data_IF_875303519595
#
_entry.id   IF_875303519595
#
_cell.length_a   1.000
_cell.length_b   1.000
_cell.length_c   1.000
_cell.angle_alpha   90.00
_cell.angle_beta   90.00
_cell.angle_gamma   90.00
#
_symmetry.space_group_name_H-M   'P 1'
#
loop_
_entity.id
_entity.type
_entity.pdbx_description
1 polymer ?
#
# COMPACT_ATOMS: atom_id res chain seq x y z
N UNK A 1 22.95 27.99 -10.57
CA UNK A 1 22.82 27.80 -9.61
C UNK A 1 21.53 27.37 -9.64
N UNK A 2 20.94 26.10 -9.99
CA UNK A 2 19.45 25.32 -10.22
C UNK A 2 18.87 25.34 -8.75
N UNK A 3 18.00 26.18 -8.88
CA UNK A 3 17.15 25.88 -7.63
C UNK A 3 16.09 24.73 -7.53
N UNK A 4 16.86 23.88 -6.43
CA UNK A 4 15.92 23.28 -6.00
C UNK A 4 14.48 23.32 -5.49
N UNK A 5 13.55 23.88 -6.84
CA UNK A 5 12.44 24.16 -6.23
C UNK A 5 11.67 23.42 -5.46
N UNK A 6 11.71 23.90 -3.85
CA UNK A 6 11.37 23.07 -3.17
C UNK A 6 9.77 22.14 -3.20
N UNK A 7 10.36 20.72 -3.93
CA UNK A 7 9.39 19.84 -3.73
C UNK A 7 8.64 19.52 -2.52
N UNK A 8 6.94 19.89 -3.34
CA UNK A 8 6.39 19.30 -1.87
C UNK A 8 6.15 17.70 -1.86
N UNK A 9 6.78 17.06 -0.87
CA UNK A 9 6.56 15.79 -0.48
C UNK A 9 5.17 15.52 0.62
N UNK A 10 4.23 14.68 -0.43
CA UNK A 10 2.70 13.93 0.11
C UNK A 10 3.60 13.07 0.93
N UNK A 11 2.83 12.41 1.87
CA UNK A 11 2.58 11.35 2.45
C UNK A 11 1.15 11.04 2.95
N UNK A 12 1.07 9.47 2.76
CA UNK A 12 -0.01 9.04 3.45
C UNK A 12 0.02 7.95 4.22
N UNK A 13 -0.93 8.06 5.85
CA UNK A 13 -0.47 7.48 7.02
C UNK A 13 -1.80 6.65 7.00
N UNK A 14 -1.79 5.63 7.01
CA UNK A 14 -3.62 4.82 7.27
C UNK A 14 -3.06 3.73 9.27
N UNK A 15 -4.00 4.22 10.13
CA UNK A 15 -3.76 3.58 11.58
C UNK A 15 -5.24 2.84 11.21
N UNK A 16 -5.08 2.10 11.37
CA UNK A 16 -6.08 0.40 12.06
C UNK A 16 -6.57 0.20 13.10
N UNK A 17 -7.53 0.44 13.20
CA UNK A 17 -7.88 -0.48 14.78
C UNK A 17 -9.35 -1.02 14.84
N UNK A 18 -8.90 -2.38 15.33
CA UNK A 18 -9.84 -3.69 15.32
C UNK A 18 -9.65 -4.00 16.89
N UNK A 19 -10.45 -5.34 16.85
CA UNK A 19 -10.50 -5.79 18.20
C UNK A 19 -10.56 -7.40 17.69
N UNK A 20 -10.01 -8.11 18.83
CA UNK A 20 -10.87 -9.25 18.46
C UNK A 20 -12.28 -9.29 18.96
N UNK A 21 -12.83 -10.17 18.45
CA UNK A 21 -13.92 -10.88 19.15
C UNK A 21 -14.95 -9.48 17.83
N UNK A 22 -14.65 -8.36 17.73
CA UNK A 22 -15.90 -7.61 16.81
C UNK A 22 -15.18 -8.00 15.30
N UNK A 23 -16.40 -7.55 14.09
CA UNK A 23 -16.90 -7.82 12.77
C UNK A 23 -15.21 -6.96 12.34
N UNK A 24 -13.81 -7.30 12.78
CA UNK A 24 -12.76 -7.10 12.19
C UNK A 24 -12.18 -5.78 12.30
N UNK A 25 -11.66 -5.21 11.19
CA UNK A 25 -11.22 -3.36 11.74
C UNK A 25 -12.50 -3.36 11.48
N UNK A 26 -12.61 -1.89 13.00
CA UNK A 26 -13.96 -1.33 12.96
C UNK A 26 -13.57 0.45 12.71
N UNK A 27 -12.67 0.42 12.63
CA UNK A 27 -12.13 2.27 12.15
C UNK A 27 -10.50 2.14 11.53
N UNK A 28 -10.55 3.39 10.81
CA UNK A 28 -9.61 3.39 9.84
C UNK A 28 -9.59 5.10 10.20
N UNK A 29 -8.14 5.70 10.35
CA UNK A 29 -8.05 7.19 9.96
C UNK A 29 -7.01 6.98 9.29
N UNK A 30 -7.38 7.92 8.14
CA UNK A 30 -6.18 8.43 6.93
C UNK A 30 -6.09 9.92 7.36
N UNK A 31 -3.99 9.61 7.62
CA UNK A 31 -3.82 10.97 7.53
C UNK A 31 -3.49 11.22 6.39
N UNK A 32 -3.54 12.81 5.56
CA UNK A 32 -2.50 12.92 4.46
C UNK A 32 -2.14 14.29 4.42
N UNK A 33 -0.87 14.32 4.37
CA UNK A 33 -0.06 15.09 4.80
C UNK A 33 1.02 15.71 3.65
N UNK A 34 0.77 16.75 3.62
CA UNK A 34 1.99 17.20 2.99
C UNK A 34 3.20 18.18 3.44
N UNK A 35 4.53 18.28 3.37
CA UNK A 35 5.63 19.08 3.82
C UNK A 35 5.45 20.35 2.87
N UNK A 36 4.89 21.79 3.63
CA UNK A 36 5.17 22.75 3.04
C UNK A 36 6.66 23.43 2.31
N UNK A 37 6.63 23.53 1.14
CA UNK A 37 7.93 24.03 0.24
C UNK A 37 8.42 25.12 1.56
N UNK A 38 7.88 25.74 2.07
CA UNK A 38 8.29 26.78 3.48
C UNK A 38 9.03 26.72 4.78
N UNK A 39 8.14 25.07 4.79
CA UNK A 39 8.80 24.62 6.04
C UNK A 39 9.99 24.05 6.63
N UNK A 40 10.87 25.49 7.07
CA UNK A 40 11.98 25.42 8.05
C UNK A 40 12.26 24.02 8.04
N UNK A 41 13.66 23.76 8.23
CA UNK A 41 13.97 22.66 8.97
C UNK A 41 14.15 23.56 9.95
N UNK A 42 13.26 22.56 10.87
CA UNK A 42 12.99 22.58 12.39
C UNK A 42 14.26 21.97 12.98
N UNK A 43 15.91 22.58 12.66
CA UNK A 43 17.34 22.12 13.04
C UNK A 43 17.15 21.91 14.47
N UNK A 44 16.67 20.91 15.04
CA UNK A 44 17.30 20.06 16.44
C UNK A 44 18.37 19.24 15.94
N UNK A 45 19.43 19.97 16.07
CA UNK A 45 20.60 19.41 15.72
C UNK A 45 21.24 18.31 16.56
N UNK A 46 20.72 17.72 17.43
CA UNK A 46 21.04 16.27 18.30
C UNK A 46 20.72 14.85 18.27
N UNK A 47 19.61 15.00 16.75
CA UNK A 47 19.88 13.87 16.58
C UNK A 47 20.44 13.30 15.24
N UNK A 48 21.46 12.63 15.14
CA UNK A 48 22.64 11.99 13.96
C UNK A 48 21.21 11.41 13.06
N UNK A 49 21.40 12.29 12.18
CA UNK A 49 20.83 11.92 10.95
C UNK A 49 21.20 11.27 9.69
N UNK A 50 21.13 9.90 9.85
CA UNK A 50 21.84 8.35 8.91
C UNK A 50 21.58 8.90 7.84
N UNK A 51 22.48 9.67 6.88
CA UNK A 51 22.78 10.68 5.66
C UNK A 51 22.72 9.46 5.10
N UNK A 52 22.41 8.58 5.12
CA UNK A 52 21.79 7.58 3.65
C UNK A 52 20.40 7.70 2.73
N UNK A 53 20.28 8.34 2.32
CA UNK A 53 19.21 8.43 1.36
C UNK A 53 19.56 7.73 0.27
N UNK A 54 19.05 6.85 -0.36
CA UNK A 54 19.14 6.03 -1.46
C UNK A 54 18.34 7.01 -2.44
N UNK A 55 19.77 7.38 -3.33
CA UNK A 55 19.38 8.80 -4.28
C UNK A 55 18.07 8.80 -5.29
N UNK A 56 16.88 8.04 -4.85
CA UNK A 56 15.52 8.24 -5.83
C UNK A 56 14.67 7.97 -4.80
N UNK A 57 14.61 9.25 -4.69
CA UNK A 57 13.59 9.76 -4.03
C UNK A 57 12.26 10.38 -5.65
N UNK A 58 11.52 9.24 -6.47
CA UNK A 58 10.89 9.53 -7.11
C UNK A 58 9.79 9.98 -6.55
N UNK A 59 9.63 11.46 -6.97
CA UNK A 59 8.78 12.75 -6.71
C UNK A 59 7.01 11.88 -6.55
N UNK A 60 6.12 12.21 -5.11
CA UNK A 60 5.03 11.88 -4.93
C UNK A 60 4.57 13.25 -4.99
N UNK A 61 4.16 13.46 -6.10
CA UNK A 61 2.97 14.44 -6.53
C UNK A 61 1.60 14.13 -6.01
N UNK A 62 1.24 14.62 -4.60
CA UNK A 62 -0.29 13.96 -4.22
C UNK A 62 -1.02 15.28 -4.85
N UNK A 63 -1.91 14.53 -5.87
CA UNK A 63 -2.51 15.16 -7.00
C UNK A 63 -3.40 16.65 -5.57
N UNK A 64 -3.03 17.54 -5.95
CA UNK A 64 -3.83 18.66 -5.22
C UNK A 64 -4.91 18.99 -4.76
N UNK A 65 -6.12 18.29 -5.78
CA UNK A 65 -7.55 18.08 -5.86
C UNK A 65 -7.32 16.83 -5.34
N UNK A 66 -8.79 16.72 -4.13
CA UNK A 66 -9.23 15.27 -3.96
C UNK A 66 -10.96 15.43 -5.45
N UNK A 67 -10.49 16.42 -6.02
CA UNK A 67 -11.12 16.74 -7.26
C UNK A 67 -10.87 16.50 -8.45
N UNK A 68 -9.25 16.26 -8.27
CA UNK A 68 -8.80 15.39 -9.27
C UNK A 68 -9.70 14.01 -9.75
N UNK A 69 -10.94 14.30 -10.26
CA UNK A 69 -11.78 13.46 -11.24
C UNK A 69 -10.84 12.10 -11.85
N UNK A 70 -9.72 11.47 -10.77
CA UNK A 70 -9.80 10.21 -11.30
C UNK A 70 -10.96 9.60 -11.80
N UNK A 71 -11.15 9.80 -12.75
CA UNK A 71 -12.71 9.19 -13.57
C UNK A 71 -12.97 7.72 -13.20
N UNK A 72 -13.37 7.25 -12.25
CA UNK A 72 -13.50 5.69 -11.91
C UNK A 72 -13.10 5.77 -10.79
N UNK A 73 -13.34 4.36 -9.76
CA UNK A 73 -13.18 3.64 -8.83
C UNK A 73 -11.46 3.68 -8.61
N UNK A 74 -10.99 3.53 -7.21
CA UNK A 74 -9.58 3.11 -7.35
C UNK A 74 -9.35 2.21 -7.85
N UNK A 75 -10.30 1.17 -7.72
CA UNK A 75 -10.26 -0.52 -8.60
C UNK A 75 -9.98 -0.51 -9.62
N UNK A 76 -10.42 0.56 -10.30
CA UNK A 76 -10.62 0.88 -11.91
C UNK A 76 -9.31 1.12 -12.44
N UNK A 77 -8.61 2.24 -11.48
CA UNK A 77 -6.94 2.41 -11.36
C UNK A 77 -5.74 1.22 -10.97
N UNK A 78 -6.32 -0.14 -10.23
CA UNK A 78 -5.57 -1.01 -10.44
C UNK A 78 -5.58 -1.96 -11.54
N UNK A 79 -6.53 -1.92 -12.64
CA UNK A 79 -6.72 -2.88 -13.81
C UNK A 79 -5.60 -2.59 -14.75
N UNK A 80 -4.75 -3.85 -15.29
CA UNK A 80 -4.20 -3.94 -15.82
C UNK A 80 -3.10 -4.76 -15.29
N UNK A 81 -2.14 -4.95 -16.01
CA UNK A 81 -0.79 -5.66 -15.79
C UNK A 81 0.14 -5.11 -15.22
N UNK A 82 0.69 -5.23 -14.05
CA UNK A 82 2.07 -4.35 -13.18
C UNK A 82 3.28 -5.80 -13.12
N UNK A 83 4.53 -4.71 -13.14
CA UNK A 83 5.92 -5.54 -12.53
C UNK A 83 6.08 -4.36 -11.14
N UNK A 84 6.95 -4.98 -10.18
CA UNK A 84 6.95 -4.95 -8.93
C UNK A 84 8.25 -5.55 -8.37
N UNK A 85 8.83 -4.77 -7.93
CA UNK A 85 9.92 -4.65 -6.88
C UNK A 85 9.36 -5.15 -5.19
N UNK A 86 9.20 -6.46 -4.33
CA UNK A 86 9.02 -6.34 -2.70
C UNK A 86 10.47 -6.44 -2.19
N UNK A 87 10.68 -5.28 -1.39
CA UNK A 87 11.57 -5.06 -0.25
C UNK A 87 10.94 -5.66 1.44
N UNK A 88 11.81 -6.87 2.03
CA UNK A 88 10.88 -7.52 3.15
C UNK A 88 11.78 -7.44 4.24
N UNK A 89 11.33 -6.93 5.26
CA UNK A 89 12.39 -7.46 6.34
C UNK A 89 11.41 -8.20 8.08
N UNK A 90 12.01 -8.90 8.30
CA UNK A 90 11.56 -9.30 9.24
C UNK A 90 11.61 -8.83 11.00
N UNK A 91 11.20 -9.47 11.85
CA UNK A 91 10.47 -8.79 13.17
C UNK A 91 12.05 -9.43 14.18
N UNK A 92 12.45 -10.48 13.45
CA UNK A 92 13.81 -11.23 13.95
C UNK A 92 15.22 -11.30 13.31
N UNK A 93 14.77 -10.59 11.98
CA UNK A 93 16.07 -10.46 11.25
C UNK A 93 16.21 -9.55 10.34
N UNK A 94 16.66 -8.48 10.46
CA UNK A 94 16.65 -6.92 9.75
C UNK A 94 17.57 -7.16 8.72
N UNK A 95 17.87 -8.26 7.99
CA UNK A 95 18.09 -8.70 6.33
C UNK A 95 17.05 -8.09 5.43
N UNK A 96 17.56 -7.44 4.62
CA UNK A 96 15.97 -7.29 3.47
C UNK A 96 16.30 -7.92 2.54
N UNK A 97 15.48 -8.46 2.36
CA UNK A 97 15.04 -9.57 1.32
C UNK A 97 14.23 -8.83 -0.06
N UNK A 98 14.76 -9.02 -0.90
CA UNK A 98 14.59 -8.48 -2.29
C UNK A 98 13.81 -9.29 -3.65
N UNK A 99 12.88 -9.32 -3.87
CA UNK A 99 12.22 -10.59 -4.75
C UNK A 99 11.44 -9.20 -6.14
N UNK A 100 11.76 -9.65 -7.48
CA UNK A 100 10.47 -9.44 -8.13
C UNK A 100 9.62 -10.27 -8.70
N UNK A 101 8.69 -9.64 -8.94
CA UNK A 101 7.35 -10.41 -9.38
C UNK A 101 6.21 -9.39 -10.64
N UNK A 102 5.34 -10.02 -10.98
CA UNK A 102 4.33 -9.52 -11.97
C UNK A 102 3.23 -9.52 -11.36
N UNK A 103 2.36 -8.75 -11.85
CA UNK A 103 0.75 -9.16 -11.29
C UNK A 103 -0.31 -8.83 -12.48
N UNK A 104 -1.37 -9.28 -12.94
CA UNK A 104 -2.74 -8.69 -13.30
C UNK A 104 -3.82 -8.74 -12.68
N UNK A 105 -4.30 -7.36 -12.80
CA UNK A 105 -5.36 -7.54 -11.96
C UNK A 105 -6.90 -6.90 -12.84
N UNK A 106 -7.59 -7.92 -13.44
CA UNK A 106 -8.83 -7.53 -13.73
C UNK A 106 -9.97 -7.15 -12.99
N UNK A 107 -10.88 -6.15 -13.58
CA UNK A 107 -11.95 -5.65 -12.72
C UNK A 107 -13.05 -5.86 -14.02
N UNK A 108 -14.14 -6.92 -13.93
CA UNK A 108 -15.13 -6.87 -14.63
C UNK A 108 -16.57 -6.77 -14.13
N UNK A 109 -17.69 -6.42 -14.19
CA UNK A 109 -19.30 -6.88 -13.52
C UNK A 109 -18.92 -6.62 -11.82
N UNK A 110 -18.02 -6.18 -11.10
CA UNK A 110 -17.83 -6.47 -9.88
C UNK A 110 -16.98 -7.50 -9.63
N UNK A 111 -16.58 -8.29 -10.33
CA UNK A 111 -15.59 -8.87 -9.74
C UNK A 111 -14.01 -8.40 -10.49
N UNK A 112 -13.50 -8.55 -8.89
CA UNK A 112 -11.97 -8.43 -9.29
C UNK A 112 -11.23 -9.76 -9.06
N UNK A 113 -10.57 -10.06 -10.36
CA UNK A 113 -9.05 -10.89 -10.43
C UNK A 113 -8.01 -10.33 -10.11
N UNK A 114 -7.09 -10.92 -9.51
CA UNK A 114 -5.62 -10.80 -9.31
C UNK A 114 -5.18 -12.11 -9.57
N UNK A 115 -3.99 -11.91 -10.41
CA UNK A 115 -2.99 -13.10 -10.87
C UNK A 115 -1.70 -12.82 -10.58
N UNK A 116 -1.27 -13.17 -9.32
CA UNK A 116 0.49 -13.58 -9.28
C UNK A 116 1.30 -13.99 -9.77
N UNK A 117 2.35 -13.69 -10.40
CA UNK A 117 3.07 -14.51 -10.80
C UNK A 117 5.13 -13.89 -10.42
N UNK A 118 5.36 -15.24 -9.38
CA UNK A 118 6.80 -14.99 -8.99
C UNK A 118 7.64 -15.31 -10.00
N UNK A 119 8.90 -14.53 -10.39
CA UNK A 119 9.88 -14.72 -11.90
C UNK A 119 10.89 -15.59 -11.35
N UNK A 120 10.77 -16.02 -10.07
CA UNK A 120 11.87 -16.88 -9.37
C UNK A 120 11.19 -18.46 -8.98
N UNK A 121 9.99 -18.58 -8.95
CA UNK A 121 9.51 -20.20 -8.55
C UNK A 121 8.50 -20.17 -9.82
N UNK A 122 8.34 -19.69 -10.59
CA UNK A 122 7.31 -20.08 -11.23
C UNK A 122 5.74 -20.08 -10.83
N UNK A 123 5.49 -19.89 -9.52
CA UNK A 123 4.59 -19.97 -9.00
C UNK A 123 3.34 -19.01 -9.23
N UNK A 124 2.18 -19.11 -9.10
CA UNK A 124 0.96 -18.10 -9.91
C UNK A 124 0.61 -18.43 -8.66
N UNK A 125 -0.19 -17.10 -8.13
CA UNK A 125 -1.73 -17.05 -7.19
C UNK A 125 -2.47 -16.47 -7.67
N UNK A 126 -3.37 -16.79 -7.69
CA UNK A 126 -4.46 -16.59 -8.15
C UNK A 126 -5.87 -15.78 -6.76
N UNK A 127 -5.89 -14.67 -7.15
CA UNK A 127 -7.08 -14.50 -6.00
C UNK A 127 -8.27 -13.18 -6.77
N UNK A 128 -9.48 -14.08 -6.42
CA UNK A 128 -10.89 -13.82 -7.33
C UNK A 128 -11.37 -13.04 -6.03
N UNK A 129 -12.07 -12.02 -6.22
CA UNK A 129 -12.47 -11.02 -5.20
C UNK A 129 -14.14 -10.72 -5.69
N UNK A 130 -15.15 -10.52 -5.05
CA UNK A 130 -16.18 -10.07 -5.37
C UNK A 130 -17.09 -8.73 -4.53
N UNK A 131 -16.96 -7.78 -5.38
CA UNK A 131 -17.70 -6.79 -4.85
C UNK A 131 -18.63 -6.22 -4.18
N UNK A 132 -18.74 -6.17 -3.07
CA UNK A 132 -19.73 -5.97 -1.64
C UNK A 132 -20.64 -4.45 -1.46
N UNK A 133 -20.02 -3.75 -2.35
CA UNK A 133 -20.12 -2.08 -2.15
C UNK A 133 -19.27 -1.51 -3.19
N UNK A 134 -19.66 -0.27 -3.50
CA UNK A 134 -18.91 0.07 -4.15
C UNK A 134 -17.79 0.64 -3.87
N UNK A 135 -17.61 0.85 -2.68
CA UNK A 135 -15.98 0.79 -2.06
C UNK A 135 -15.32 -0.32 -1.45
N UNK A 136 -15.66 -1.90 -1.65
CA UNK A 136 -15.44 -2.83 -1.16
C UNK A 136 -15.47 -3.69 -1.60
N UNK A 137 -13.92 -4.62 -2.14
CA UNK A 137 -13.94 -5.85 -2.55
C UNK A 137 -13.62 -7.07 -1.32
N UNK A 138 -14.72 -8.35 -1.71
CA UNK A 138 -14.22 -9.27 -0.59
C UNK A 138 -13.85 -10.80 -1.27
N UNK A 139 -12.69 -11.02 -0.64
CA UNK A 139 -11.65 -12.21 -1.42
C UNK A 139 -12.33 -13.36 -0.41
N UNK A 140 -12.21 -14.77 -0.86
CA UNK A 140 -13.11 -15.85 -0.68
C UNK A 140 -12.05 -16.31 0.92
N UNK A 141 -10.37 -15.43 1.04
CA UNK A 141 -9.85 -16.29 1.88
C UNK A 141 -10.28 -15.15 3.23
N UNK A 142 -11.35 -14.20 3.56
CA UNK A 142 -11.48 -13.37 4.16
C UNK A 142 -11.24 -12.22 4.03
N UNK A 143 -10.15 -11.64 3.33
CA UNK A 143 -10.10 -10.48 3.50
C UNK A 143 -10.37 -9.73 2.16
N UNK A 144 -10.40 -8.12 3.15
CA UNK A 144 -11.19 -6.94 2.58
C UNK A 144 -10.49 -5.65 2.08
N UNK A 145 -10.69 -5.75 0.03
CA UNK A 145 -10.36 -4.39 -0.19
C UNK A 145 -10.91 -3.45 -0.30
N UNK A 146 -10.73 -2.37 0.51
CA UNK A 146 -11.66 -0.87 0.43
C UNK A 146 -10.73 0.22 -0.06
N UNK A 147 -11.78 0.96 -0.87
CA UNK A 147 -11.40 2.05 -1.63
C UNK A 147 -11.78 3.25 -0.53
N UNK A 148 -10.42 4.29 -0.77
CA UNK A 148 -10.44 4.83 0.68
C UNK A 148 -10.45 6.45 -0.33
N UNK A 149 -10.10 6.10 -1.69
CA UNK A 149 -10.69 7.61 -2.48
C UNK A 149 -9.05 8.05 -2.60
N UNK A 150 -8.70 8.81 -3.63
CA UNK A 150 -7.77 9.74 -4.08
C UNK A 150 -6.78 8.36 -4.73
N UNK A 151 -6.54 7.22 -5.46
CA UNK A 151 -5.54 6.25 -5.72
C UNK A 151 -5.44 5.47 -4.12
N UNK A 152 -5.83 5.46 -3.22
CA UNK A 152 -5.25 4.55 -1.66
C UNK A 152 -6.48 3.78 -1.21
N UNK A 153 -5.98 2.26 -1.11
CA UNK A 153 -6.28 0.90 -0.79
C UNK A 153 -5.91 0.49 0.17
N UNK A 154 -6.82 0.36 1.02
CA UNK A 154 -6.32 -1.05 2.31
C UNK A 154 -6.86 -1.89 2.05
N UNK A 155 -6.32 -3.56 2.50
CA UNK A 155 -6.55 -4.77 2.41
C UNK A 155 -6.50 -5.18 4.07
N UNK A 156 -7.31 -5.73 4.30
CA UNK A 156 -7.53 -5.87 5.87
C UNK A 156 -8.60 -7.19 5.81
N UNK A 157 -8.03 -8.14 6.80
CA UNK A 157 -9.40 -9.52 6.89
C UNK A 157 -10.63 -8.70 7.24
N UNK A 158 -11.38 -9.59 6.68
CA UNK A 158 -13.39 -9.10 7.91
C UNK A 158 -13.25 -9.13 8.85
N UNK A 159 -12.33 -9.92 9.70
CA UNK A 159 -12.05 -10.60 10.95
C UNK A 159 -10.94 -10.95 11.39
N UNK A 160 -10.55 -10.73 12.64
CA UNK A 160 -9.05 -10.97 13.63
C UNK A 160 -9.72 -12.34 13.55
N UNK A 161 -8.30 -13.36 12.88
CA UNK A 161 -8.89 -14.77 13.45
C UNK A 161 -7.81 -14.80 14.66
N UNK A 162 -8.54 -16.15 15.34
CA UNK A 162 -7.72 -16.27 16.51
C UNK A 162 -6.54 -17.15 16.55
N UNK A 163 -6.11 -17.57 15.08
CA UNK A 163 -5.11 -18.36 15.19
C UNK A 163 -4.50 -17.92 13.93
N UNK A 164 -3.25 -17.84 13.05
CA UNK A 164 -2.56 -17.44 12.09
C UNK A 164 -2.04 -16.42 11.84
N UNK A 165 -1.96 -16.06 10.49
CA UNK A 165 -1.24 -14.80 10.01
C UNK A 165 -2.08 -13.88 9.87
N UNK A 166 -2.46 -12.52 10.47
CA UNK A 166 -2.93 -11.49 10.08
C UNK A 166 -2.12 -10.42 9.43
N UNK A 167 -2.38 -10.28 8.07
CA UNK A 167 -1.84 -9.25 6.92
C UNK A 167 -3.00 -8.03 6.83
N UNK A 168 -2.25 -6.81 7.11
CA UNK A 168 -2.90 -5.67 6.94
C UNK A 168 -2.13 -5.40 6.02
N UNK A 169 -2.40 -4.07 5.09
CA UNK A 169 -1.89 -3.54 3.84
C UNK A 169 -2.52 -2.41 3.25
N UNK A 170 -1.95 -1.63 2.79
CA UNK A 170 -2.18 -0.12 2.13
C UNK A 170 -1.40 0.15 1.03
N UNK A 171 -2.17 0.24 -0.07
CA UNK A 171 -1.64 0.61 -0.95
C UNK A 171 -1.98 1.83 -1.90
N UNK A 172 -0.99 3.08 -1.99
CA UNK A 172 -1.29 3.83 -2.84
C UNK A 172 -1.13 3.92 -4.55
N UNK A 173 -1.97 4.15 -5.63
CA UNK A 173 -1.86 4.36 -6.62
C UNK A 173 -1.84 6.00 -7.15
N UNK A 174 -0.55 5.97 -8.12
CA UNK A 174 -0.21 7.06 -7.91
C UNK A 174 0.31 7.33 -9.97
N UNK A 175 -0.51 7.36 -10.94
CA UNK A 175 -0.50 6.89 -11.95
C UNK A 175 -0.62 5.31 -12.63
N UNK A 176 0.79 5.14 -13.45
CA UNK A 176 1.51 4.18 -13.63
C UNK A 176 2.35 3.51 -12.56
N UNK A 177 2.40 4.22 -11.23
CA UNK A 177 3.45 3.73 -10.74
C UNK A 177 2.25 3.51 -9.14
N UNK A 178 2.02 2.58 -8.62
CA UNK A 178 1.78 1.98 -7.27
C UNK A 178 2.68 1.71 -6.24
N UNK A 179 2.61 2.31 -4.62
CA UNK A 179 3.05 1.87 -3.42
C UNK A 179 2.62 1.10 -2.91
N UNK A 180 3.11 0.12 -1.97
CA UNK A 180 2.55 -0.62 -1.27
C UNK A 180 3.15 -0.69 0.00
N UNK A 181 2.68 -1.02 1.17
CA UNK A 181 3.20 -1.43 2.17
C UNK A 181 2.02 -2.42 3.30
N UNK A 182 2.90 -3.75 3.09
CA UNK A 182 2.14 -4.69 3.97
C UNK A 182 2.87 -4.94 5.50
N UNK A 183 2.04 -5.61 6.01
CA UNK A 183 2.55 -5.78 7.71
C UNK A 183 1.46 -7.22 8.23
N UNK A 184 2.62 -8.07 8.60
CA UNK A 184 2.26 -9.34 8.76
C UNK A 184 1.87 -9.44 10.00
N UNK A 185 1.07 -9.88 11.21
CA UNK A 185 1.28 -10.12 12.62
C UNK A 185 1.31 -11.76 12.69
N UNK A 186 1.15 -12.31 14.01
CA UNK A 186 1.01 -13.63 14.72
C UNK A 186 0.37 -13.17 15.81
N UNK A 187 -0.50 -13.76 16.64
CA UNK A 187 -1.16 -13.58 17.64
C UNK A 187 -0.81 -12.56 18.27
N UNK A 188 -1.08 -11.38 17.43
CA UNK A 188 -0.39 -9.65 17.49
C UNK A 188 0.74 -9.19 18.13
N UNK A 189 1.86 -10.09 17.70
CA UNK A 189 3.21 -9.57 17.52
C UNK A 189 3.26 -9.50 15.98
N UNK A 190 4.52 -8.23 15.54
CA UNK A 190 4.36 -8.32 14.95
C UNK A 190 5.62 -8.96 14.12
N UNK A 191 5.34 -9.76 12.89
CA UNK A 191 6.12 -10.63 12.46
C UNK A 191 7.02 -10.18 11.11
N UNK A 192 6.62 -9.50 10.31
CA UNK A 192 7.52 -8.79 9.06
C UNK A 192 6.67 -7.59 8.75
N UNK A 193 7.34 -7.36 7.88
CA UNK A 193 6.95 -5.91 6.65
C UNK A 193 7.42 -5.93 5.63
N UNK A 194 6.50 -5.56 4.63
CA UNK A 194 7.34 -5.47 3.11
C UNK A 194 6.58 -4.22 2.56
N UNK A 195 7.87 -3.87 1.69
CA UNK A 195 6.97 -2.46 1.13
C UNK A 195 7.76 -2.72 -0.27
N UNK A 196 6.68 -2.61 -1.53
CA UNK A 196 6.18 -2.53 -2.63
C UNK A 196 6.56 -1.52 -3.96
N UNK A 197 7.18 -1.15 -4.66
CA UNK A 197 7.20 -0.43 -5.58
C UNK A 197 6.73 -1.33 -6.66
N UNK A 198 5.98 -0.71 -7.53
CA UNK A 198 4.61 -1.30 -8.77
C UNK A 198 4.56 -0.55 -9.68
N UNK A 199 5.53 -0.73 -11.19
CA UNK A 199 5.06 -0.10 -12.54
C UNK A 199 4.22 -1.05 -12.84
N UNK A 200 2.81 0.03 -13.58
CA UNK A 200 2.23 -0.68 -14.77
C UNK A 200 3.07 -0.54 -16.11
N UNK A 201 2.55 -2.01 -16.96
CA UNK A 201 3.21 -2.32 -18.01
C UNK A 201 2.24 -1.75 -19.11
#
# INVERSE_FOLDING_TARGET
MDGDDGKCVGRVRIVHKGARNEEGFSTWVVFRERRSPQALPSYNSEIPQSRKHPDEILETNYPWDLSTKAEGSTFEQLRGSWKGVKYAIGAKDSTIRESKYSFDVSYLDGKMDINFLFNHTNESLELKGQRMTDKMIRFPNGQELRDLGGGVTVLTPSSIPESGNVIVEMAWVLGNTRKRISRTYKEGDWVSSAYFIETRV
#
